data_IF_472190318140
#
_entry.id   IF_472190318140
#
_cell.length_a   1.000
_cell.length_b   1.000
_cell.length_c   1.000
_cell.angle_alpha   90.00
_cell.angle_beta   90.00
_cell.angle_gamma   90.00
#
_symmetry.space_group_name_H-M   'P 1'
#
loop_
_entity.id
_entity.type
_entity.pdbx_description
1 polymer ?
#
# COMPACT_ATOMS: atom_id res chain seq x y z
N UNK A 1 -2.32 -10.27 -9.91
CA UNK A 1 -1.14 -10.33 -8.95
C UNK A 1 0.19 -9.74 -9.83
N UNK A 2 1.11 -8.84 -9.13
CA UNK A 2 1.91 -7.97 -9.63
C UNK A 2 3.78 -8.07 -9.34
N UNK A 3 4.28 -8.48 -9.64
CA UNK A 3 5.99 -8.34 -9.25
C UNK A 3 6.59 -7.83 -10.07
N UNK A 4 7.71 -6.83 -9.34
CA UNK A 4 8.93 -6.16 -9.72
C UNK A 4 10.03 -6.32 -9.12
N UNK A 5 11.36 -6.62 -9.55
CA UNK A 5 12.49 -6.51 -9.21
C UNK A 5 13.16 -4.51 -8.78
N UNK A 6 13.25 -4.13 -7.84
CA UNK A 6 13.58 -3.12 -7.02
C UNK A 6 15.18 -2.56 -7.71
N UNK A 7 14.76 -1.12 -8.32
CA UNK A 7 16.09 -0.47 -9.18
C UNK A 7 17.18 -0.14 -8.05
N UNK A 8 18.20 -0.23 -8.23
CA UNK A 8 19.47 -0.08 -7.99
C UNK A 8 19.34 1.13 -6.59
N UNK A 9 18.08 2.13 -6.69
CA UNK A 9 17.75 3.08 -6.00
C UNK A 9 17.02 2.65 -5.09
N UNK A 10 16.33 1.39 -4.72
CA UNK A 10 15.32 0.82 -4.13
C UNK A 10 13.99 0.98 -4.84
N UNK A 11 13.49 2.06 -5.86
CA UNK A 11 12.39 2.70 -6.04
C UNK A 11 11.78 1.13 -7.07
N UNK A 12 10.49 1.02 -6.70
CA UNK A 12 9.48 0.04 -7.24
C UNK A 12 8.48 1.37 -8.31
N UNK A 13 8.09 0.31 -9.43
CA UNK A 13 6.68 0.91 -10.12
C UNK A 13 5.30 -0.32 -9.95
N UNK A 14 4.46 0.15 -10.26
CA UNK A 14 3.54 -0.94 -10.35
C UNK A 14 2.60 0.28 -11.41
N UNK A 15 1.70 -0.50 -12.63
CA UNK A 15 0.56 0.20 -13.27
C UNK A 15 -0.37 -0.81 -12.59
N UNK A 16 -1.75 -0.27 -12.11
CA UNK A 16 -2.86 -1.20 -11.34
C UNK A 16 -3.97 -0.09 -11.67
N UNK A 17 -5.31 -0.80 -11.66
CA UNK A 17 -6.81 0.07 -11.40
C UNK A 17 -6.32 0.42 -9.26
N UNK A 18 -6.93 1.68 -9.28
CA UNK A 18 -7.37 2.15 -7.78
C UNK A 18 -7.91 1.27 -7.22
N UNK A 19 -7.79 0.47 -5.79
CA UNK A 19 -8.45 -0.50 -5.18
C UNK A 19 -9.65 -0.36 -5.24
N UNK A 20 -10.95 -1.12 -6.07
CA UNK A 20 -11.93 -0.86 -5.72
C UNK A 20 -12.67 -1.17 -4.39
N UNK A 21 -13.91 -0.82 -3.45
CA UNK A 21 -14.63 -1.49 -2.49
C UNK A 21 -14.76 -2.91 -2.70
N UNK A 22 -14.71 -3.89 -1.59
CA UNK A 22 -15.42 -4.52 -1.55
C UNK A 22 -16.00 -5.09 -0.11
N UNK A 23 -16.36 -6.39 0.27
CA UNK A 23 -17.58 -6.67 1.63
C UNK A 23 -16.24 -6.75 2.18
N UNK A 24 -16.61 -6.74 3.64
CA UNK A 24 -15.81 -7.04 4.45
C UNK A 24 -14.45 -5.86 5.22
N UNK A 25 -14.07 -5.22 4.04
CA UNK A 25 -12.92 -4.57 4.29
C UNK A 25 -12.48 -3.08 3.72
N UNK A 26 -11.95 -1.73 4.11
CA UNK A 26 -11.98 -1.10 3.04
C UNK A 26 -10.66 -1.35 1.57
N UNK A 27 -10.89 -0.34 0.78
CA UNK A 27 -10.29 -0.73 -0.16
C UNK A 27 -8.82 -0.68 0.42
N UNK A 28 -7.68 -1.45 -0.33
CA UNK A 28 -6.42 -2.13 0.07
C UNK A 28 -5.66 -3.02 -1.13
N UNK A 29 -4.19 -2.78 -1.26
CA UNK A 29 -3.29 -3.62 -1.93
C UNK A 29 -2.43 -4.22 -0.91
N UNK A 30 -2.73 -5.64 -0.94
CA UNK A 30 -1.52 -6.69 -0.16
C UNK A 30 0.03 -6.20 -1.03
N UNK A 31 0.89 -5.84 -0.51
CA UNK A 31 2.33 -6.35 -0.48
C UNK A 31 3.59 -7.00 0.46
N UNK A 32 4.16 -7.59 -0.48
CA UNK A 32 5.20 -8.61 -0.35
C UNK A 32 6.36 -8.14 -0.90
N UNK A 33 7.38 -7.64 0.67
CA UNK A 33 8.74 -7.48 0.33
C UNK A 33 9.87 -8.51 0.27
N UNK A 34 10.63 -8.88 -0.13
CA UNK A 34 11.43 -10.14 -0.22
C UNK A 34 12.62 -9.63 -0.68
N UNK A 35 13.99 -10.77 0.05
CA UNK A 35 15.22 -10.38 -0.83
C UNK A 35 15.24 -12.63 -0.55
N UNK A 36 16.32 -12.56 -1.59
CA UNK A 36 16.54 -14.09 -1.96
C UNK A 36 16.70 -15.23 -0.48
N UNK A 37 15.90 -16.02 -0.80
CA UNK A 37 15.29 -16.99 -0.02
C UNK A 37 14.65 -15.79 1.61
N UNK A 38 14.65 -15.05 1.76
CA UNK A 38 13.91 -14.61 2.72
C UNK A 38 12.57 -13.49 2.98
N UNK A 39 11.66 -13.36 3.51
CA UNK A 39 10.37 -12.69 3.34
C UNK A 39 10.81 -11.44 4.43
N UNK A 40 10.47 -10.21 3.91
CA UNK A 40 10.93 -9.30 5.19
C UNK A 40 9.95 -8.65 5.62
N UNK A 41 8.69 -8.44 4.88
CA UNK A 41 7.47 -7.54 5.19
C UNK A 41 6.51 -8.30 4.39
N UNK A 42 5.22 -8.89 5.12
CA UNK A 42 4.00 -8.86 3.79
C UNK A 42 2.83 -7.27 5.15
N UNK A 43 2.43 -6.91 4.21
CA UNK A 43 1.66 -5.73 4.82
C UNK A 43 0.65 -5.17 3.69
N UNK A 44 0.24 -3.84 4.06
CA UNK A 44 -1.09 -3.47 2.92
C UNK A 44 -0.92 -1.69 3.20
N UNK A 45 -1.75 -1.56 1.94
CA UNK A 45 -1.38 0.01 1.48
C UNK A 45 -3.62 0.22 1.21
N UNK A 46 -2.97 1.34 2.08
CA UNK A 46 -4.94 1.60 2.17
C UNK A 46 -5.10 3.27 1.18
N UNK A 47 -6.28 3.47 1.20
CA UNK A 47 -6.57 4.71 0.60
C UNK A 47 -6.81 6.00 1.44
N UNK A 48 -6.24 6.95 1.24
CA UNK A 48 -6.38 7.76 1.93
C UNK A 48 -7.61 8.81 1.76
N UNK A 49 -8.41 9.11 2.94
CA UNK A 49 -9.55 9.93 2.77
C UNK A 49 -10.82 8.62 2.10
N UNK A 50 -10.57 7.30 2.23
CA UNK A 50 -11.78 6.41 2.34
C UNK A 50 -12.50 5.93 3.33
N UNK A 51 -13.72 6.13 3.40
CA UNK A 51 -14.55 6.35 4.37
C UNK A 51 -14.91 5.23 5.29
N UNK A 52 -14.32 3.78 3.88
CA UNK A 52 -14.32 2.52 4.67
C UNK A 52 -13.45 2.34 5.73
N UNK A 53 -12.32 3.44 5.90
CA UNK A 53 -11.16 3.16 6.72
C UNK A 53 -11.47 3.01 8.17
N UNK A 54 -12.29 4.21 8.72
CA UNK A 54 -12.88 4.01 9.99
C UNK A 54 -13.63 2.85 10.61
N UNK A 55 -14.13 1.82 9.56
CA UNK A 55 -15.07 0.59 9.76
C UNK A 55 -14.38 -0.59 9.12
N UNK A 56 -13.35 -0.21 9.28
CA UNK A 56 -11.92 -1.45 9.00
C UNK A 56 -11.22 -2.40 10.07
N UNK A 57 -11.90 -2.83 10.81
CA UNK A 57 -11.45 -4.04 11.91
C UNK A 57 -9.49 -3.78 12.17
N UNK A 58 -8.95 -3.77 11.26
CA UNK A 58 -7.57 -3.90 11.13
C UNK A 58 -6.85 -2.63 11.33
N UNK A 59 -7.31 -1.68 10.18
CA UNK A 59 -7.06 0.00 10.38
C UNK A 59 -7.54 0.54 11.53
N UNK A 60 -8.43 0.44 12.43
CA UNK A 60 -9.22 0.99 13.32
C UNK A 60 -8.28 0.40 14.60
N UNK A 61 -7.24 -0.95 14.72
CA UNK A 61 -6.57 -1.31 15.56
C UNK A 61 -4.95 -0.54 15.47
N UNK A 62 -4.49 -0.23 14.25
CA UNK A 62 -3.57 0.87 14.12
C UNK A 62 -3.29 2.44 14.84
N UNK A 63 -1.99 2.77 15.28
CA UNK A 63 -1.90 3.63 15.79
C UNK A 63 -2.20 4.78 14.84
N UNK A 64 -1.38 6.08 14.64
CA UNK A 64 -1.70 7.24 14.07
C UNK A 64 -0.16 7.29 13.43
N UNK A 65 0.58 6.61 13.57
CA UNK A 65 1.81 6.66 13.36
C UNK A 65 1.53 5.47 11.93
N UNK A 66 1.41 4.58 12.32
CA UNK A 66 1.15 3.28 11.39
C UNK A 66 -0.02 3.63 10.63
N UNK A 67 -1.43 4.16 10.91
CA UNK A 67 -2.10 4.86 9.29
C UNK A 67 -1.54 5.53 8.57
N UNK A 68 -0.44 6.89 8.93
CA UNK A 68 -0.08 7.44 8.45
C UNK A 68 1.00 6.88 7.34
N UNK A 69 1.50 5.89 7.91
CA UNK A 69 3.10 4.83 6.89
C UNK A 69 1.74 4.37 6.01
N UNK A 70 0.76 3.56 6.25
CA UNK A 70 0.30 2.70 5.96
C UNK A 70 -1.27 3.27 4.75
N UNK A 71 -1.23 4.59 4.48
CA UNK A 71 -2.36 5.78 4.07
C UNK A 71 -2.11 6.15 2.54
N UNK A 72 -1.90 5.86 1.63
CA UNK A 72 -1.69 6.51 0.21
C UNK A 72 -2.42 7.46 -0.59
N UNK A 73 -2.30 8.76 -0.28
CA UNK A 73 -3.09 9.58 -1.45
C UNK A 73 -2.40 9.48 -2.49
N UNK A 74 -3.83 9.80 -3.40
CA UNK A 74 -4.06 9.49 -4.50
C UNK A 74 -3.53 11.12 -5.34
N UNK A 75 -2.84 11.50 -6.48
CA UNK A 75 -2.93 12.78 -7.15
C UNK A 75 -3.07 12.40 -8.47
N UNK A 76 -3.92 13.50 -9.16
CA UNK A 76 -4.13 12.96 -10.53
C UNK A 76 -2.38 13.52 -11.08
N UNK A 77 -2.64 12.88 -12.65
CA UNK A 77 -1.35 12.44 -13.00
C UNK A 77 -2.04 11.97 -15.01
N UNK A 78 -1.15 12.44 -15.48
CA UNK A 78 -1.12 12.36 -17.14
C UNK A 78 -2.24 11.09 -17.45
N UNK A 79 -1.96 9.78 -16.81
CA UNK A 79 -2.39 8.75 -17.44
C UNK A 79 -3.54 8.23 -16.33
N UNK A 80 -3.97 9.41 -15.58
CA UNK A 80 -4.52 9.24 -14.24
C UNK A 80 -4.68 9.43 -13.59
N UNK A 81 -4.35 8.44 -11.84
CA UNK A 81 -4.02 8.82 -10.85
C UNK A 81 -2.91 7.71 -10.33
N UNK A 82 -1.82 8.56 -9.43
CA UNK A 82 -0.88 8.49 -8.63
C UNK A 82 -0.55 8.65 -7.36
N UNK A 83 -0.05 7.42 -6.97
CA UNK A 83 -0.04 6.69 -5.22
C UNK A 83 1.46 6.83 -5.13
N UNK A 84 2.18 7.68 -3.80
CA UNK A 84 3.43 7.17 -3.38
C UNK A 84 3.45 6.23 -2.38
N UNK A 85 4.02 5.28 -2.38
CA UNK A 85 4.21 4.24 -0.92
C UNK A 85 5.71 3.90 -0.83
N UNK A 86 6.27 4.87 0.01
CA UNK A 86 7.23 4.34 0.92
C UNK A 86 7.05 3.16 2.02
N UNK A 87 8.30 2.01 1.13
CA UNK A 87 8.47 1.03 2.44
C UNK A 87 9.40 1.19 3.16
N UNK A 88 9.78 1.22 4.97
CA UNK A 88 10.82 1.05 4.93
C UNK A 88 10.67 -0.41 5.90
N UNK A 89 12.12 -1.32 5.74
CA UNK A 89 12.24 -2.43 6.34
C UNK A 89 13.48 -2.35 7.09
N UNK A 90 13.63 -2.82 8.33
CA UNK A 90 14.45 -3.50 9.11
C UNK A 90 15.42 -5.05 8.41
N UNK A 91 16.58 -4.40 7.79
CA UNK A 91 17.34 -5.73 7.24
C UNK A 91 18.72 -6.37 7.88
#
# INVERSE_FOLDING_TARGET
FGRVVLGRDGRYRFRTIRPAPYTGRTPHIHFKVRLPGRELLTTQMYVAGDAGNARDYLWSRLGEKERAALTVRFAPAADGVRGEFPIVVQT
#
